data_IF_900653643081
#
_entry.id   IF_900653643081
#
_cell.length_a   1.000
_cell.length_b   1.000
_cell.length_c   1.000
_cell.angle_alpha   90.00
_cell.angle_beta   90.00
_cell.angle_gamma   90.00
#
_symmetry.space_group_name_H-M   'P 1'
#
loop_
_entity.id
_entity.type
_entity.pdbx_description
1 polymer ?
#
# COMPACT_ATOMS: atom_id res chain seq x y z
N UNK A 1 -14.01 -1.55 11.02
CA UNK A 1 -13.66 -1.61 9.12
C UNK A 1 -12.07 -2.15 10.05
N UNK A 2 -11.79 -3.00 9.29
CA UNK A 2 -10.07 -3.04 9.61
C UNK A 2 -9.33 -2.07 8.61
N UNK A 3 -8.34 -1.62 9.44
CA UNK A 3 -7.36 -0.60 9.26
C UNK A 3 -6.48 -1.61 8.50
N UNK A 4 -6.58 -1.10 6.71
CA UNK A 4 -5.30 -2.04 6.02
C UNK A 4 -4.33 -0.89 5.84
N UNK A 5 -2.49 -1.68 6.31
CA UNK A 5 -1.64 -1.04 6.24
C UNK A 5 -0.55 -1.68 5.65
N UNK A 6 0.16 -0.77 4.70
CA UNK A 6 1.41 -1.41 4.33
C UNK A 6 2.47 -1.30 4.49
N UNK A 7 3.38 -2.34 4.79
CA UNK A 7 4.68 -2.15 5.64
C UNK A 7 6.07 -2.42 4.49
N UNK A 8 6.89 -1.52 4.28
CA UNK A 8 7.92 -1.23 3.32
C UNK A 8 9.43 -0.54 3.81
N UNK A 9 10.22 -1.24 4.04
CA UNK A 9 11.54 -0.68 4.84
C UNK A 9 11.31 0.16 5.98
N UNK A 10 10.28 -0.83 7.07
CA UNK A 10 10.20 -0.10 8.37
C UNK A 10 9.08 1.35 8.35
N UNK A 11 8.63 1.57 7.06
CA UNK A 11 7.75 2.24 6.67
C UNK A 11 6.25 2.02 6.95
N UNK A 12 5.21 2.60 7.37
CA UNK A 12 3.53 2.43 8.04
C UNK A 12 2.90 2.59 7.03
N UNK A 13 2.82 2.69 5.81
CA UNK A 13 1.54 3.11 4.87
C UNK A 13 0.16 3.03 4.83
N UNK A 14 -0.65 4.09 4.81
CA UNK A 14 -2.32 4.08 6.06
C UNK A 14 -2.66 5.47 5.18
N UNK A 15 -4.46 5.25 5.56
CA UNK A 15 -5.02 6.12 5.02
C UNK A 15 -5.61 6.38 3.20
N UNK A 16 -5.66 4.48 2.92
CA UNK A 16 -6.15 4.65 1.66
C UNK A 16 -7.25 5.28 1.18
N UNK A 17 -7.28 5.85 -0.08
CA UNK A 17 -8.54 6.28 -0.68
C UNK A 17 -9.27 5.10 -1.48
N UNK A 18 -9.02 3.98 -1.78
CA UNK A 18 -9.23 2.53 -2.15
C UNK A 18 -8.01 1.46 -2.39
N UNK A 19 -9.12 0.97 -1.66
CA UNK A 19 -8.51 -0.93 -1.52
C UNK A 19 -9.36 -1.92 -2.26
N UNK A 20 -8.23 -2.59 -2.84
CA UNK A 20 -8.76 -3.72 -3.53
C UNK A 20 -7.87 -5.11 -3.39
N UNK A 21 -8.47 -6.29 -2.75
CA UNK A 21 -7.72 -6.83 -2.56
C UNK A 21 -7.86 -8.37 -3.09
N UNK A 22 -7.52 -8.78 -3.66
CA UNK A 22 -7.86 -10.52 -4.86
C UNK A 22 -7.59 -11.58 -4.17
N UNK A 23 -8.05 -12.70 -3.89
CA UNK A 23 -7.18 -14.11 -3.25
C UNK A 23 -8.56 -14.72 -4.20
N UNK A 24 -8.17 -15.83 -5.27
CA UNK A 24 -8.94 -16.40 -5.88
C UNK A 24 -8.30 -17.97 -5.73
N UNK A 25 -8.93 -19.24 -5.95
CA UNK A 25 -8.41 -20.17 -6.23
C UNK A 25 -7.61 -19.90 -7.82
N UNK A 26 -8.26 -19.94 -8.33
CA UNK A 26 -7.61 -19.81 -9.98
C UNK A 26 -6.49 -19.03 -10.44
N UNK A 27 -5.87 -18.28 -8.98
CA UNK A 27 -4.68 -17.52 -8.91
C UNK A 27 -3.59 -18.20 -8.65
N UNK A 28 -2.20 -18.18 -9.10
CA UNK A 28 -1.36 -18.78 -8.13
C UNK A 28 -0.93 -17.80 -7.27
N UNK A 29 -1.16 -16.96 -7.22
CA UNK A 29 -0.71 -16.01 -6.54
C UNK A 29 -2.12 -14.56 -5.59
N UNK A 30 -2.07 -14.51 -4.79
CA UNK A 30 -3.00 -12.98 -4.67
C UNK A 30 -2.09 -11.84 -4.99
N UNK A 31 -3.18 -10.84 -5.20
CA UNK A 31 -2.90 -9.34 -5.67
C UNK A 31 -3.22 -8.70 -4.60
N UNK A 32 -2.95 -7.09 -4.50
CA UNK A 32 -3.70 -6.03 -4.73
C UNK A 32 -3.49 -4.49 -5.15
N UNK A 33 -4.26 -3.90 -4.60
CA UNK A 33 -4.27 -2.43 -5.47
C UNK A 33 -4.39 -1.71 -4.49
N UNK A 34 -3.85 -0.53 -4.10
CA UNK A 34 -4.12 0.16 -2.88
C UNK A 34 -3.44 2.01 -3.69
N UNK A 35 -4.82 2.61 -3.54
CA UNK A 35 -4.61 4.35 -4.04
C UNK A 35 -4.55 4.86 -2.63
N UNK A 36 -3.52 5.96 -3.03
CA UNK A 36 -3.63 7.23 -1.86
C UNK A 36 -3.48 8.48 -2.79
N UNK A 37 -3.75 9.71 -1.96
CA UNK A 37 -2.67 10.65 -2.22
C UNK A 37 -1.63 11.21 -1.61
N UNK A 38 -0.44 11.11 -1.92
CA UNK A 38 0.93 11.47 -1.00
C UNK A 38 1.38 12.77 -1.06
N UNK A 39 0.44 13.68 -1.13
CA UNK A 39 0.70 15.17 -1.16
C UNK A 39 -0.21 15.92 -0.18
N UNK A 40 -0.01 15.98 1.37
CA UNK A 40 -0.50 17.29 2.74
C UNK A 40 0.60 17.86 2.15
N UNK A 41 0.31 19.33 3.29
CA UNK A 41 0.67 20.37 3.97
C UNK A 41 1.78 19.67 4.86
N UNK A 42 3.04 20.13 4.47
CA UNK A 42 4.09 20.16 6.08
C UNK A 42 4.72 19.13 5.65
N UNK A 43 4.58 18.19 4.73
CA UNK A 43 5.38 16.82 4.23
C UNK A 43 6.74 17.28 3.93
N UNK A 44 8.02 17.32 4.41
CA UNK A 44 9.09 17.92 3.54
C UNK A 44 9.93 16.43 2.72
N UNK A 45 9.36 15.35 3.63
CA UNK A 45 10.50 14.20 2.71
C UNK A 45 9.35 13.22 2.00
N UNK A 46 9.66 12.97 0.99
CA UNK A 46 9.08 12.05 -0.16
C UNK A 46 9.34 10.57 0.16
N UNK A 47 8.41 9.76 0.39
CA UNK A 47 8.13 8.17 0.57
C UNK A 47 7.76 7.23 -0.14
N UNK A 48 8.79 7.27 -1.50
CA UNK A 48 8.48 6.66 -2.69
C UNK A 48 8.03 4.85 -2.34
N UNK A 49 7.10 4.67 -2.93
CA UNK A 49 6.67 2.96 -2.73
C UNK A 49 7.19 2.73 -4.48
N UNK A 50 8.80 1.87 -4.93
CA UNK A 50 9.37 1.18 -5.45
C UNK A 50 9.09 0.43 -6.35
N UNK A 51 9.40 0.23 -6.89
CA UNK A 51 8.95 -1.60 -7.60
C UNK A 51 9.87 -2.02 -7.42
N UNK A 52 9.63 -3.38 -6.71
CA UNK A 52 10.02 -4.53 -6.22
C UNK A 52 10.54 -4.50 -4.76
N UNK A 53 10.08 -3.28 -4.18
CA UNK A 53 9.80 -3.01 -2.97
C UNK A 53 9.60 -4.38 -1.78
N UNK A 54 10.38 -4.91 -1.11
CA UNK A 54 9.42 -5.69 -0.39
C UNK A 54 8.27 -5.08 0.62
N UNK A 55 7.26 -5.95 -0.11
CA UNK A 55 5.92 -5.34 0.97
C UNK A 55 4.87 -6.73 1.76
N UNK A 56 4.18 -5.97 2.45
CA UNK A 56 3.73 -6.67 4.14
C UNK A 56 2.52 -6.76 4.36
#
# INVERSE_FOLDING_TARGET
MSDVTLHIDGLIYRGWKSIKILRSLEQAAGSFQLQISERWSGQRERWPIRAEDLCR
#
